data_IF_840334322224
#
_entry.id   IF_840334322224
#
_cell.length_a   1.000
_cell.length_b   1.000
_cell.length_c   1.000
_cell.angle_alpha   90.00
_cell.angle_beta   90.00
_cell.angle_gamma   90.00
#
_symmetry.space_group_name_H-M   'P 1'
#
loop_
_entity.id
_entity.type
_entity.pdbx_description
1 polymer ?
#
# COMPACT_ATOMS: atom_id res chain seq x y z
N UNK A 1 -7.09 13.83 -13.75
CA UNK A 1 -7.03 12.47 -14.09
C UNK A 1 -7.55 11.57 -13.01
N UNK A 2 -7.35 10.93 -12.39
CA UNK A 2 -8.27 9.91 -11.55
C UNK A 2 -7.19 9.33 -11.15
N UNK A 3 -6.60 8.85 -10.25
CA UNK A 3 -5.63 7.55 -9.35
C UNK A 3 -6.94 6.90 -9.01
N UNK A 4 -6.59 5.21 -9.25
CA UNK A 4 -7.93 4.53 -9.07
C UNK A 4 -7.34 3.03 -7.95
N UNK A 5 -7.90 3.00 -6.68
CA UNK A 5 -7.57 1.51 -5.81
C UNK A 5 -8.02 0.46 -6.55
N UNK A 6 -7.81 -0.46 -7.04
CA UNK A 6 -8.14 -1.67 -7.38
C UNK A 6 -8.30 -2.58 -6.40
N UNK A 7 -9.83 -3.04 -6.01
CA UNK A 7 -9.95 -3.90 -4.66
C UNK A 7 -8.69 -5.14 -4.64
N UNK A 8 -8.77 -5.69 -3.39
CA UNK A 8 -7.42 -6.95 -2.95
C UNK A 8 -8.55 -7.84 -3.24
N UNK A 9 -7.70 -9.16 -3.19
CA UNK A 9 -8.80 -10.76 -2.79
C UNK A 9 -9.50 -10.60 -1.69
N UNK A 10 -10.55 -10.74 -1.25
CA UNK A 10 -11.26 -11.05 0.22
C UNK A 10 -10.00 -11.34 1.10
N UNK A 11 -9.24 -13.21 0.63
CA UNK A 11 -8.94 -13.59 1.11
C UNK A 11 -7.51 -12.94 1.85
N UNK A 12 -6.86 -11.80 1.28
CA UNK A 12 -5.62 -10.98 1.37
C UNK A 12 -5.91 -10.05 2.58
N UNK A 13 -6.92 -9.35 2.57
CA UNK A 13 -7.64 -8.67 3.30
C UNK A 13 -8.02 -9.05 5.08
N UNK A 14 -8.51 -10.35 4.63
CA UNK A 14 -9.04 -11.41 5.94
C UNK A 14 -7.52 -11.63 6.33
N UNK A 15 -6.46 -12.01 5.83
CA UNK A 15 -4.79 -12.29 6.23
C UNK A 15 -4.38 -11.00 7.27
N UNK A 16 -4.46 -10.13 6.69
CA UNK A 16 -3.59 -8.72 7.74
C UNK A 16 -4.92 -8.68 8.44
N UNK A 17 -6.30 -8.68 8.36
CA UNK A 17 -6.90 -8.35 9.78
C UNK A 17 -6.73 -9.13 10.56
N UNK A 18 -6.40 -11.12 10.16
CA UNK A 18 -6.44 -11.77 11.38
C UNK A 18 -5.22 -11.60 12.10
N UNK A 19 -3.96 -11.28 11.15
CA UNK A 19 -2.93 -11.12 12.05
C UNK A 19 -2.60 -9.65 13.23
N UNK A 20 -3.46 -8.44 12.45
CA UNK A 20 -3.70 -7.75 13.39
C UNK A 20 -4.66 -8.00 14.59
N UNK A 21 -5.30 -8.76 14.68
CA UNK A 21 -5.85 -9.50 15.50
C UNK A 21 -4.94 -10.00 16.59
N UNK A 22 -4.23 -10.90 16.14
CA UNK A 22 -3.19 -11.64 16.60
C UNK A 22 -1.86 -10.80 17.70
N UNK A 23 -2.06 -9.68 17.32
CA UNK A 23 -1.26 -9.08 17.81
C UNK A 23 -0.12 -9.28 17.29
N UNK A 24 -0.05 -9.15 15.72
CA UNK A 24 1.33 -8.71 15.14
C UNK A 24 1.93 -7.44 15.60
N UNK A 25 3.31 -7.69 15.89
CA UNK A 25 4.06 -6.52 16.29
C UNK A 25 4.63 -5.56 15.32
N UNK A 26 4.42 -4.41 15.73
CA UNK A 26 4.53 -3.17 14.47
C UNK A 26 5.95 -2.96 14.44
N UNK A 27 6.87 -3.14 13.66
CA UNK A 27 8.13 -3.06 13.38
C UNK A 27 8.57 -1.62 13.71
N UNK A 28 9.86 -1.30 14.60
CA UNK A 28 10.79 0.00 14.83
C UNK A 28 10.98 0.58 13.10
N UNK A 29 10.35 1.88 13.02
CA UNK A 29 10.21 2.87 14.07
C UNK A 29 8.90 3.14 14.54
N UNK A 30 7.69 2.03 13.77
CA UNK A 30 6.58 2.20 14.06
C UNK A 30 6.02 2.09 15.17
N UNK A 31 5.63 2.84 15.96
CA UNK A 31 4.71 2.72 17.43
C UNK A 31 3.77 2.91 17.08
N UNK A 32 2.53 2.09 17.31
CA UNK A 32 1.13 2.64 17.70
C UNK A 32 1.13 3.16 19.42
N UNK A 33 0.07 4.42 19.21
CA UNK A 33 -0.13 5.52 20.16
C UNK A 33 -1.62 3.81 20.52
N UNK A 34 -2.61 4.94 21.21
CA UNK A 34 -3.68 4.04 22.07
C UNK A 34 -4.79 3.01 20.89
N UNK A 35 -4.50 3.49 19.56
CA UNK A 35 -5.11 2.97 18.51
C UNK A 35 -4.75 2.08 17.99
N UNK A 36 -5.88 0.57 17.47
CA UNK A 36 -5.38 -0.15 16.97
C UNK A 36 -4.94 0.08 15.59
N UNK A 37 -3.52 -0.50 14.88
CA UNK A 37 -3.92 -0.09 13.22
C UNK A 37 -4.50 -0.61 12.72
N UNK A 38 -5.07 0.25 11.29
CA UNK A 38 -6.32 -0.46 10.56
C UNK A 38 -6.05 -0.04 8.98
N UNK A 39 -6.30 -1.17 8.32
CA UNK A 39 -6.07 -0.94 6.60
C UNK A 39 -6.64 0.54 6.01
N UNK A 40 -5.97 1.42 5.33
CA UNK A 40 -6.28 2.66 4.73
C UNK A 40 -6.57 2.21 3.64
N UNK A 41 -5.27 1.70 2.64
CA UNK A 41 -5.64 1.06 1.00
C UNK A 41 -4.37 0.40 1.31
N UNK A 42 -4.85 -0.37 -0.14
CA UNK A 42 -4.24 -1.60 -0.42
C UNK A 42 -3.84 -1.47 -1.75
N UNK A 43 -1.94 -1.98 -2.39
CA UNK A 43 -1.11 -1.78 -3.55
C UNK A 43 -1.06 -3.26 -3.98
N UNK A 44 -1.60 -3.22 -5.04
CA UNK A 44 -1.29 -5.17 -5.44
C UNK A 44 0.64 -4.47 -6.07
N UNK A 45 1.21 -6.27 -5.70
CA UNK A 45 2.90 -6.01 -6.18
C UNK A 45 3.13 -6.78 -7.25
N UNK A 46 3.23 -6.35 -8.18
CA UNK A 46 3.61 -6.67 -9.36
C UNK A 46 5.13 -7.01 -9.58
N UNK A 47 5.40 -8.22 -10.26
CA UNK A 47 7.13 -8.56 -10.19
C UNK A 47 7.04 -8.32 -11.58
N UNK A 48 8.24 -7.96 -12.37
CA UNK A 48 8.73 -8.43 -13.89
C UNK A 48 9.16 -9.74 -13.61
N UNK A 49 9.48 -10.40 -14.62
CA UNK A 49 10.01 -11.59 -15.12
C UNK A 49 11.12 -11.77 -16.59
N UNK A 50 12.08 -12.24 -16.38
CA UNK A 50 13.12 -12.83 -17.81
C UNK A 50 13.61 -11.32 -17.79
N UNK A 51 15.14 -12.03 -18.52
CA UNK A 51 15.90 -10.80 -18.59
C UNK A 51 15.75 -9.61 -19.21
N UNK A 52 14.69 -9.71 -20.46
CA UNK A 52 14.38 -8.31 -20.62
C UNK A 52 12.83 -7.90 -20.39
N UNK A 53 13.09 -7.24 -19.32
CA UNK A 53 11.52 -7.09 -18.20
C UNK A 53 10.59 -6.19 -18.88
N UNK A 54 9.55 -6.52 -19.10
CA UNK A 54 8.63 -5.70 -19.79
C UNK A 54 7.58 -5.58 -18.79
N UNK A 55 6.40 -3.87 -19.03
CA UNK A 55 5.30 -4.16 -17.74
C UNK A 55 4.03 -4.93 -18.95
N UNK A 56 4.16 -4.88 -19.94
CA UNK A 56 3.06 -6.11 -20.22
C UNK A 56 2.81 -7.46 -20.05
N UNK A 57 4.78 -8.20 -19.06
CA UNK A 57 4.32 -8.94 -18.36
C UNK A 57 4.44 -9.25 -17.10
N UNK A 58 4.15 -8.12 -16.48
CA UNK A 58 4.39 -8.00 -15.06
C UNK A 58 2.98 -8.62 -13.96
N UNK A 59 3.49 -9.49 -13.36
CA UNK A 59 2.42 -10.37 -12.52
C UNK A 59 2.18 -10.02 -11.20
N UNK A 60 0.60 -10.03 -10.86
CA UNK A 60 0.31 -9.75 -9.49
C UNK A 60 1.14 -10.86 -8.92
N UNK A 61 2.34 -10.38 -7.87
CA UNK A 61 2.69 -11.76 -6.77
C UNK A 61 2.42 -11.76 -5.35
N UNK A 62 1.69 -10.36 -4.93
CA UNK A 62 1.02 -10.22 -3.58
C UNK A 62 0.05 -9.10 -3.92
N UNK A 63 0.36 -8.30 -2.19
CA UNK A 63 -0.61 -7.12 -1.63
C UNK A 63 0.19 -6.18 -1.02
N UNK A 64 0.09 -4.99 -1.06
CA UNK A 64 0.97 -3.89 0.39
C UNK A 64 -0.35 -3.48 0.46
N UNK A 65 -1.05 -3.70 2.37
CA UNK A 65 -2.02 -3.07 2.74
C UNK A 65 -1.25 -1.75 3.14
N UNK A 66 -1.23 -0.30 3.16
CA UNK A 66 -0.93 0.58 4.28
C UNK A 66 -2.01 0.57 5.53
N UNK A 67 -1.51 0.88 6.56
CA UNK A 67 -2.15 0.76 7.93
C UNK A 67 -1.92 2.39 8.44
N UNK A 68 -3.31 2.57 9.04
CA UNK A 68 -3.64 4.10 9.51
C UNK A 68 -3.49 3.58 11.19
N UNK A 69 -3.05 4.27 11.82
CA UNK A 69 -3.70 4.69 13.73
C UNK A 69 -4.83 5.92 13.59
N UNK A 70 -4.80 6.59 12.67
CA UNK A 70 -5.86 7.59 12.91
C UNK A 70 -7.16 7.54 12.55
N UNK A 71 -7.61 7.40 13.56
CA UNK A 71 -8.76 6.97 14.04
C UNK A 71 -9.86 7.87 12.98
N UNK A 72 -10.94 7.56 12.28
CA UNK A 72 -11.93 8.36 11.59
C UNK A 72 -12.44 9.93 11.49
N UNK A 73 -11.85 10.65 11.11
CA UNK A 73 -12.68 12.05 11.43
C UNK A 73 -14.08 12.45 11.17
N UNK A 74 -14.75 10.89 10.75
CA UNK A 74 -16.31 11.02 10.15
C UNK A 74 -16.54 9.69 11.78
N UNK A 75 -16.19 9.76 12.59
CA UNK A 75 -16.47 9.38 13.32
C UNK A 75 -17.06 9.73 14.78
N UNK A 76 -17.97 10.08 15.47
CA UNK A 76 -18.86 10.75 15.99
C UNK A 76 -18.38 11.03 17.67
N UNK A 77 -17.84 11.98 18.20
CA UNK A 77 -17.23 11.50 19.21
C UNK A 77 -18.19 11.01 20.63
N UNK A 78 -17.25 10.04 21.46
CA UNK A 78 -18.16 9.16 22.44
C UNK A 78 -19.11 10.34 23.24
N UNK A 79 -20.39 9.83 23.07
CA UNK A 79 -21.31 11.37 24.17
C UNK A 79 -21.25 11.53 25.42
N UNK A 80 -20.41 12.23 26.32
CA UNK A 80 -20.24 12.04 27.44
C UNK A 80 -21.60 12.19 28.55
N UNK A 81 -21.95 11.01 28.41
CA UNK A 81 -23.96 10.96 29.37
C UNK A 81 -23.45 10.97 30.68
N UNK A 82 -23.18 11.77 31.22
CA UNK A 82 -22.89 11.71 32.50
C UNK A 82 -24.60 12.27 32.90
N UNK A 83 -25.06 11.25 34.05
CA UNK A 83 -26.64 11.52 34.10
C UNK A 83 -27.39 10.42 33.93
N UNK A 84 -27.55 9.59 35.38
CA UNK A 84 -28.42 8.50 35.15
C UNK A 84 -30.09 8.88 35.75
N UNK A 85 -30.53 7.61 35.01
CA UNK A 85 -31.89 7.55 35.17
C UNK A 85 -32.46 5.55 35.09
N UNK A 86 -32.99 5.37 36.22
CA UNK A 86 -33.09 3.41 35.71
C UNK A 86 -34.29 3.29 35.32
N UNK A 87 -34.43 2.19 34.66
CA UNK A 87 -35.97 1.56 34.70
C UNK A 87 -35.72 0.40 33.57
N UNK A 88 -36.30 -0.83 34.17
CA UNK A 88 -36.62 -1.96 32.92
C UNK A 88 -35.47 -2.76 32.07
N UNK A 89 -35.78 -3.76 32.44
CA UNK A 89 -34.64 -5.11 31.62
C UNK A 89 -35.37 -5.77 30.33
N UNK A 90 -34.85 -5.88 29.81
CA UNK A 90 -34.86 -7.05 28.89
C UNK A 90 -33.68 -7.68 28.43
N UNK A 91 -33.19 -9.02 28.65
CA UNK A 91 -32.26 -9.72 27.42
C UNK A 91 -32.14 -9.96 26.17
N UNK A 92 -31.12 -9.69 25.75
CA UNK A 92 -30.97 -9.87 24.25
C UNK A 92 -29.50 -9.67 23.66
N UNK A 93 -28.70 -11.04 23.74
CA UNK A 93 -27.15 -10.49 23.40
C UNK A 93 -27.15 -11.20 21.92
N UNK A 94 -26.48 -10.59 21.04
CA UNK A 94 -26.36 -11.04 19.71
C UNK A 94 -25.95 -9.57 18.75
N UNK A 95 -24.84 -9.49 18.69
CA UNK A 95 -24.68 -8.55 17.09
C UNK A 95 -24.21 -7.03 17.64
N UNK A 96 -22.65 -6.38 17.66
CA UNK A 96 -22.51 -5.30 16.84
C UNK A 96 -21.07 -5.57 16.39
N UNK A 97 -20.29 -6.61 16.54
CA UNK A 97 -18.78 -6.73 16.42
C UNK A 97 -18.57 -6.65 14.63
N UNK A 98 -19.39 -6.10 13.92
CA UNK A 98 -19.36 -5.66 12.60
C UNK A 98 -19.23 -4.06 11.94
N UNK A 99 -19.63 -3.32 13.22
CA UNK A 99 -19.68 -2.13 12.53
C UNK A 99 -18.79 -1.04 12.96
N UNK A 100 -17.65 -1.59 13.42
CA UNK A 100 -16.48 -0.24 13.46
C UNK A 100 -15.32 -1.01 12.90
N UNK A 101 -15.50 -0.82 11.66
CA UNK A 101 -14.40 -0.66 10.62
C UNK A 101 -14.36 0.39 9.50
N UNK A 102 -13.99 1.35 9.56
CA UNK A 102 -14.02 2.18 8.02
C UNK A 102 -13.16 1.74 7.23
N UNK A 103 -13.98 1.72 5.92
CA UNK A 103 -13.76 0.99 4.51
C UNK A 103 -12.41 1.31 4.00
N UNK A 104 -11.84 0.10 3.55
CA UNK A 104 -10.53 0.10 3.06
C UNK A 104 -11.01 1.01 1.60
N UNK A 105 -10.19 1.65 1.43
CA UNK A 105 -10.41 2.65 0.04
C UNK A 105 -10.05 1.84 -0.95
N UNK A 106 -11.15 2.11 -1.66
CA UNK A 106 -11.32 1.47 -3.13
C UNK A 106 -12.01 2.06 -3.90
N UNK A 107 -11.43 2.27 -5.58
CA UNK A 107 -12.35 3.10 -5.86
C UNK A 107 -11.39 4.49 -6.58
N UNK A 108 -11.71 5.99 -6.73
CA UNK A 108 -11.05 6.68 -6.77
C UNK A 108 -10.07 7.44 -5.59
N UNK A 109 -8.58 7.51 -5.55
CA UNK A 109 -8.31 7.73 -4.13
C UNK A 109 -7.97 9.53 -4.05
N UNK A 110 -7.93 9.71 -2.78
CA UNK A 110 -7.50 11.25 -2.43
C UNK A 110 -6.18 11.10 -1.96
N UNK A 111 -5.49 11.86 -1.16
CA UNK A 111 -4.38 11.85 -0.56
C UNK A 111 -4.60 11.52 1.10
N UNK A 112 -6.00 11.38 1.29
CA UNK A 112 -6.52 11.53 2.84
C UNK A 112 -6.05 10.82 3.81
N UNK A 113 -5.85 10.71 4.89
CA UNK A 113 -5.36 9.83 5.32
C UNK A 113 -4.05 8.99 5.82
N UNK A 114 -3.49 9.65 4.62
CA UNK A 114 -1.33 9.66 4.15
C UNK A 114 -0.76 9.72 5.13
N UNK A 115 -1.17 10.87 5.99
CA UNK A 115 -0.57 11.62 7.33
C UNK A 115 -0.36 10.54 8.94
N UNK A 116 -1.19 9.62 8.51
CA UNK A 116 -1.14 8.75 9.52
C UNK A 116 -0.94 7.62 9.12
N UNK A 117 -0.39 7.33 8.43
CA UNK A 117 0.37 5.47 7.79
C UNK A 117 1.65 5.99 8.62
N UNK A 118 1.04 4.85 9.32
CA UNK A 118 2.95 4.52 10.18
C UNK A 118 3.20 2.83 10.03
N UNK A 119 2.17 1.69 9.17
CA UNK A 119 3.08 0.71 8.83
C UNK A 119 2.40 0.10 7.67
N UNK A 120 2.85 -0.90 7.56
CA UNK A 120 2.82 -1.45 6.06
C UNK A 120 2.22 -3.09 6.27
N UNK A 121 1.29 -3.92 5.78
CA UNK A 121 1.32 -5.34 5.88
C UNK A 121 1.46 -6.12 4.40
N UNK A 122 2.37 -6.79 4.30
CA UNK A 122 2.66 -7.52 3.53
C UNK A 122 1.58 -8.93 2.97
N UNK A 123 0.95 -9.01 2.24
CA UNK A 123 0.88 -10.28 1.47
C UNK A 123 0.87 -11.02 0.40
N UNK A 124 1.57 -12.02 0.28
CA UNK A 124 1.71 -12.81 -0.52
C UNK A 124 1.12 -13.39 -1.27
N UNK A 125 0.70 -13.59 -2.91
CA UNK A 125 0.34 -15.43 -3.47
C UNK A 125 0.93 -16.70 -2.86
N UNK A 126 0.15 -17.10 -1.93
CA UNK A 126 0.60 -18.45 -1.85
C UNK A 126 -0.19 -19.65 -2.42
N UNK A 127 -0.16 -20.86 -2.66
CA UNK A 127 -0.90 -22.21 -3.51
C UNK A 127 -2.05 -21.92 -3.36
N UNK A 128 -2.33 -22.12 -1.78
CA UNK A 128 -3.57 -21.89 -1.15
C UNK A 128 -4.42 -20.78 -1.32
N UNK A 129 -3.88 -19.79 -1.64
CA UNK A 129 -4.71 -18.12 -1.71
C UNK A 129 -3.26 -17.44 -1.02
N UNK A 130 -3.89 -16.27 -1.12
CA UNK A 130 -3.35 -15.16 0.07
C UNK A 130 -2.70 -15.27 1.52
N UNK A 131 -1.31 -14.94 1.58
CA UNK A 131 -0.91 -15.52 3.14
C UNK A 131 -0.26 -13.92 3.07
N UNK A 132 -0.40 -13.74 5.03
CA UNK A 132 0.52 -12.84 5.41
C UNK A 132 1.94 -13.07 5.54
N UNK A 133 2.54 -12.43 5.46
CA UNK A 133 3.58 -12.42 5.74
C UNK A 133 4.54 -11.88 6.41
N UNK A 134 4.34 -10.48 6.14
CA UNK A 134 5.06 -9.32 7.66
C UNK A 134 4.56 -7.86 7.68
N UNK A 135 4.68 -7.40 8.70
CA UNK A 135 4.62 -5.91 8.69
C UNK A 135 6.35 -5.33 8.49
N UNK A 136 5.73 -3.88 7.71
CA UNK A 136 7.31 -2.99 7.30
C UNK A 136 6.76 -1.74 7.68
N UNK A 137 7.69 -1.07 7.71
CA UNK A 137 7.52 0.28 8.65
C UNK A 137 9.04 1.49 8.55
N UNK A 138 9.08 2.53 8.44
CA UNK A 138 10.16 3.68 8.30
C UNK A 138 10.66 3.96 6.41
N UNK A 139 11.87 4.03 6.46
CA UNK A 139 11.97 4.89 5.25
C UNK A 139 11.52 4.68 3.78
N UNK A 140 11.60 3.12 3.71
CA UNK A 140 10.83 2.34 2.41
C UNK A 140 9.39 2.70 2.55
N UNK A 141 8.55 2.90 3.42
CA UNK A 141 6.96 2.91 3.81
C UNK A 141 6.95 4.19 3.49
N UNK A 142 8.08 5.53 3.98
CA UNK A 142 7.45 6.92 3.83
C UNK A 142 8.33 7.40 2.53
N UNK A 143 8.97 7.04 2.02
CA UNK A 143 9.05 6.72 0.56
C UNK A 143 7.71 6.47 -0.59
N UNK A 144 6.92 4.97 -0.31
CA UNK A 144 5.74 4.82 -0.62
C UNK A 144 4.66 5.53 -0.63
N UNK A 145 4.22 6.03 0.53
CA UNK A 145 3.48 7.28 0.81
C UNK A 145 3.73 8.32 0.30
N UNK A 146 4.94 8.89 -0.49
CA UNK A 146 5.35 10.00 -0.97
C UNK A 146 5.15 9.97 -2.19
N UNK A 147 5.28 8.56 -2.69
CA UNK A 147 5.29 8.31 -4.17
C UNK A 147 3.73 8.20 -4.52
N UNK A 148 2.52 8.15 -3.91
CA UNK A 148 0.92 8.34 -3.65
C UNK A 148 0.70 9.33 -3.68
N UNK A 149 1.44 10.29 -2.84
CA UNK A 149 0.80 11.90 -2.86
C UNK A 149 1.41 12.33 -4.22
N UNK A 150 2.45 11.87 -4.76
CA UNK A 150 3.08 12.76 -6.35
C UNK A 150 2.35 11.92 -7.35
N UNK A 151 1.55 10.76 -7.13
CA UNK A 151 0.85 10.43 -8.34
C UNK A 151 -0.67 10.61 -8.39
N UNK A 152 -0.73 11.16 -7.09
CA UNK A 152 -2.51 11.83 -7.15
C UNK A 152 -2.43 13.35 -7.46
N UNK A 153 -1.03 14.30 -7.53
CA UNK A 153 -1.23 15.33 -7.34
C UNK A 153 -1.06 15.31 -9.23
N UNK A 154 0.02 14.57 -9.63
CA UNK A 154 -0.31 14.10 -11.48
C UNK A 154 -1.48 13.45 -11.70
N UNK A 155 -1.40 12.95 -11.32
CA UNK A 155 -3.03 12.10 -11.62
C UNK A 155 -4.52 13.22 -11.26
N UNK A 156 -4.21 14.46 -11.22
CA UNK A 156 -5.45 15.39 -11.09
C UNK A 156 -5.48 16.10 -12.28
N UNK A 157 -6.78 16.87 -12.55
CA UNK A 157 -6.76 17.74 -14.16
C UNK A 157 -7.32 16.91 -15.01
N UNK A 158 -6.51 16.28 -15.60
CA UNK A 158 -6.55 15.39 -17.35
C UNK A 158 -7.36 14.53 -17.50
N UNK A 159 -7.30 13.62 -18.46
CA UNK A 159 -8.57 12.63 -18.66
C UNK A 159 -7.99 11.25 -18.50
N UNK A 160 -6.92 10.93 -18.35
CA UNK A 160 -6.38 9.02 -17.90
C UNK A 160 -6.68 9.31 -16.50
N UNK A 161 -7.28 7.72 -16.63
CA UNK A 161 -7.49 6.69 -15.17
C UNK A 161 -5.83 6.37 -14.93
N UNK A 162 -5.60 6.25 -14.12
CA UNK A 162 -4.33 4.94 -13.63
C UNK A 162 -4.66 4.36 -12.55
N UNK A 163 -4.18 3.19 -12.38
CA UNK A 163 -3.96 2.32 -11.44
C UNK A 163 -2.83 2.58 -10.90
N UNK A 164 -2.23 2.37 -9.03
CA UNK A 164 -0.98 2.07 -9.02
C UNK A 164 -0.86 0.91 -8.25
N UNK A 165 0.08 0.61 -8.88
CA UNK A 165 0.78 -0.68 -8.75
C UNK A 165 2.27 -0.40 -7.80
N UNK A 166 2.41 -1.52 -7.07
CA UNK A 166 4.29 -1.69 -6.73
C UNK A 166 4.72 -2.40 -7.26
N UNK A 167 6.00 -2.26 -7.69
CA UNK A 167 6.91 -2.56 -8.98
C UNK A 167 8.17 -2.97 -8.32
N UNK A 168 8.64 -4.03 -7.65
CA UNK A 168 9.87 -4.27 -7.11
C UNK A 168 11.28 -4.59 -8.23
N UNK A 169 12.32 -3.75 -8.20
CA UNK A 169 12.98 -3.94 -8.89
C UNK A 169 14.35 -4.41 -8.23
N UNK A 170 14.35 -6.02 -8.11
CA UNK A 170 15.39 -6.57 -7.13
C UNK A 170 16.93 -6.32 -7.69
N UNK A 171 17.00 -6.75 -8.87
CA UNK A 171 17.98 -6.55 -9.42
C UNK A 171 19.13 -5.37 -9.56
N UNK A 172 18.04 -4.25 -9.13
CA UNK A 172 18.88 -3.05 -8.41
C UNK A 172 18.76 -2.15 -7.26
N UNK A 173 18.09 -3.09 -6.18
CA UNK A 173 17.62 -3.01 -4.75
C UNK A 173 16.43 -2.02 -4.69
N UNK A 174 15.92 -2.02 -5.61
CA UNK A 174 14.93 -1.02 -6.03
C UNK A 174 13.53 -0.75 -5.69
N UNK A 175 12.89 -0.15 -6.11
CA UNK A 175 11.48 -0.44 -6.19
C UNK A 175 10.77 0.87 -6.94
N UNK A 176 9.89 1.07 -7.75
CA UNK A 176 8.87 2.14 -8.10
C UNK A 176 7.13 1.49 -7.81
N UNK A 177 6.79 2.65 -7.77
CA UNK A 177 5.12 2.90 -8.07
C UNK A 177 4.67 3.17 -9.44
N UNK A 178 4.36 2.34 -10.05
CA UNK A 178 3.93 1.69 -11.45
C UNK A 178 2.42 2.66 -11.72
N UNK A 179 2.18 3.85 -12.36
CA UNK A 179 1.00 4.29 -12.67
C UNK A 179 0.65 3.48 -13.90
N UNK A 180 -0.64 2.20 -13.75
CA UNK A 180 -0.95 1.46 -14.95
C UNK A 180 -2.18 2.75 -15.89
N UNK A 181 -1.96 3.08 -17.07
CA UNK A 181 -3.63 4.02 -17.70
C UNK A 181 -4.39 3.02 -18.73
N UNK A 182 -4.01 2.08 -18.67
CA UNK A 182 -4.26 1.16 -19.37
C UNK A 182 -4.43 1.06 -20.88
N UNK A 183 -3.70 2.07 -21.92
CA UNK A 183 -3.24 2.36 -22.70
C UNK A 183 -1.83 2.28 -22.84
N UNK A 184 -0.98 1.44 -23.83
CA UNK A 184 0.27 1.31 -24.79
C UNK A 184 0.69 2.73 -24.28
N UNK A 185 2.04 2.63 -23.86
CA UNK A 185 2.40 4.17 -23.55
C UNK A 185 2.35 5.46 -22.57
N UNK A 186 0.89 5.10 -22.33
CA UNK A 186 -0.15 6.00 -20.97
C UNK A 186 1.11 5.40 -19.63
N UNK A 187 1.72 4.96 -19.94
CA UNK A 187 2.35 4.00 -17.99
C UNK A 187 3.08 5.09 -17.69
N UNK A 188 3.63 5.43 -16.65
CA UNK A 188 4.57 6.05 -15.79
C UNK A 188 4.75 5.37 -14.45
N UNK A 189 5.93 5.24 -14.37
CA UNK A 189 7.00 5.05 -13.21
C UNK A 189 7.41 6.29 -12.35
N UNK A 190 7.17 5.98 -10.58
CA UNK A 190 7.76 6.55 -10.06
C UNK A 190 8.83 6.26 -9.08
N UNK A 191 10.05 5.83 -9.03
CA UNK A 191 11.06 5.43 -8.64
C UNK A 191 11.04 5.69 -7.35
N UNK A 192 10.83 4.41 -6.10
CA UNK A 192 11.10 5.08 -4.72
C UNK A 192 12.74 4.74 -4.47
N UNK A 193 12.87 5.79 -3.21
CA UNK A 193 14.23 5.40 -2.68
C UNK A 193 14.02 4.86 -1.79
N UNK A 194 15.11 3.90 -1.58
CA UNK A 194 16.36 4.35 -2.55
C UNK A 194 16.50 4.08 -4.18
N UNK A 195 16.78 5.10 -5.10
CA UNK A 195 16.31 5.32 -6.30
C UNK A 195 17.71 4.01 -6.83
N UNK A 196 17.27 3.64 -7.86
CA UNK A 196 18.36 3.11 -8.82
C UNK A 196 19.75 3.85 -8.71
N UNK A 197 20.67 3.52 -9.46
CA UNK A 197 22.06 4.74 -9.77
C UNK A 197 21.33 5.22 -11.38
N UNK A 198 21.57 7.01 -11.14
CA UNK A 198 21.26 7.59 -12.30
C UNK A 198 19.94 8.15 -12.31
N UNK A 199 19.18 7.79 -11.30
CA UNK A 199 17.71 7.36 -11.34
C UNK A 199 17.56 8.54 -10.01
N UNK A 200 16.68 9.45 -10.05
CA UNK A 200 16.04 10.21 -9.18
C UNK A 200 14.95 9.52 -8.64
N UNK A 201 14.97 9.67 -7.01
CA UNK A 201 13.47 9.26 -6.81
C UNK A 201 12.56 9.94 -6.68
N UNK A 202 11.42 9.92 -6.76
CA UNK A 202 10.08 10.73 -6.41
C UNK A 202 10.13 11.50 -7.44
N UNK A 203 10.52 11.15 -8.92
CA UNK A 203 10.69 11.92 -9.98
C UNK A 203 9.53 11.13 -10.96
N UNK A 204 8.24 11.65 -11.67
CA UNK A 204 7.28 10.80 -12.59
C UNK A 204 8.36 10.56 -13.53
N UNK A 205 8.65 9.59 -14.65
CA UNK A 205 9.07 9.17 -15.83
C UNK A 205 8.15 8.21 -16.56
N UNK A 206 8.10 8.21 -17.87
CA UNK A 206 7.41 7.00 -19.16
C UNK A 206 8.36 6.19 -18.54
N UNK A 207 7.34 5.50 -18.61
CA UNK A 207 7.75 3.88 -18.28
C UNK A 207 8.87 3.00 -19.04
N UNK A 208 8.75 3.21 -20.27
CA UNK A 208 9.95 3.31 -21.30
C UNK A 208 11.21 3.80 -21.10
N UNK A 209 11.15 4.87 -20.10
CA UNK A 209 12.33 5.73 -20.43
C UNK A 209 13.05 5.27 -19.44
N UNK A 210 12.26 4.97 -17.83
CA UNK A 210 12.61 4.26 -16.46
C UNK A 210 13.55 2.95 -17.34
N UNK A 211 12.88 2.28 -17.85
CA UNK A 211 13.23 0.24 -18.01
C UNK A 211 14.32 0.90 -19.29
N UNK A 212 14.62 1.39 -19.85
CA UNK A 212 15.96 1.53 -20.62
C UNK A 212 17.23 2.40 -19.92
N UNK A 213 16.69 2.95 -18.95
CA UNK A 213 17.74 3.92 -17.83
C UNK A 213 17.76 2.68 -17.14
N UNK A 214 17.39 1.68 -16.55
CA UNK A 214 17.36 0.57 -15.67
C UNK A 214 18.54 -0.88 -16.52
N UNK A 215 18.45 -1.01 -18.06
CA UNK A 215 19.13 -2.22 -19.04
C UNK A 215 20.58 -1.51 -19.29
N UNK A 216 20.66 0.12 -19.09
CA UNK A 216 21.96 0.60 -19.06
C UNK A 216 22.57 0.99 -17.81
N UNK A 217 21.84 0.89 -16.87
CA UNK A 217 22.67 1.02 -15.40
C UNK A 217 23.43 -0.79 -15.01
N UNK A 218 24.57 -0.74 -14.61
CA UNK A 218 25.11 -1.69 -14.07
C UNK A 218 23.97 -2.26 -13.46
N UNK A 219 23.21 -3.74 -13.09
CA UNK A 219 22.92 -4.42 -11.98
C UNK A 219 23.56 -4.02 -10.76
N UNK A 220 22.70 -3.83 -9.75
CA UNK A 220 23.31 -4.26 -8.44
C UNK A 220 24.17 -5.58 -8.12
N UNK A 221 24.67 -5.84 -8.72
CA UNK A 221 25.78 -7.76 -8.10
C UNK A 221 25.45 -7.62 -6.74
N UNK A 222 24.64 -8.59 -6.44
CA UNK A 222 24.77 -9.33 -5.43
C UNK A 222 25.93 -9.21 -4.76
N UNK A 223 26.03 -8.75 -3.64
CA UNK A 223 27.99 -8.99 -3.02
C UNK A 223 27.93 -10.54 -2.66
N UNK A 224 28.71 -11.02 -3.47
CA UNK A 224 29.10 -12.65 -3.00
C UNK A 224 29.41 -12.51 -1.35
N UNK A 225 29.15 -12.38 -0.55
CA UNK A 225 29.47 -12.91 1.08
C UNK A 225 30.37 -13.67 0.95
N UNK A 226 31.85 -13.73 0.82
CA UNK A 226 33.12 -14.56 1.13
C UNK A 226 33.23 -14.24 2.63
N UNK A 227 32.67 -15.46 3.32
CA UNK A 227 32.90 -14.89 5.01
C UNK A 227 32.96 -16.49 5.46
#
# INVERSE_FOLDING_TARGET
MTLHLSPPPAGALRAVLSALASGAALPPPATAGPGRPRPLLALPVHALRGPAPRLAGAECTGWRFLLSERADPAAPAPCGHGGCGANGANGGGGGDEAREYGPLAVGEFTADGLDGVIAAAEVVNGPDGPVFSHLSAGPFLDSTVRALREAWQLARGGPTRYQPRLLPLPEHYASALWLHGGRPGDDLLIPLAPAPLGVAAHQALPAAELLARLERSPAARATALIG
#
